data_IF_668702042896
#
_entry.id   IF_668702042896
#
_cell.length_a   1.000
_cell.length_b   1.000
_cell.length_c   1.000
_cell.angle_alpha   90.00
_cell.angle_beta   90.00
_cell.angle_gamma   90.00
#
_symmetry.space_group_name_H-M   'P 1'
#
loop_
_entity.id
_entity.type
_entity.pdbx_description
1 polymer ?
#
# COMPACT_ATOMS: atom_id res chain seq x y z
N UNK A 1 12.00 -21.61 101.66
CA UNK A 1 11.33 -21.40 100.22
C UNK A 1 10.03 -21.65 99.95
N UNK A 2 9.29 -21.02 99.48
CA UNK A 2 7.77 -21.89 99.58
C UNK A 2 7.44 -21.84 98.20
N UNK A 3 8.31 -21.77 97.30
CA UNK A 3 7.54 -21.79 95.58
C UNK A 3 7.46 -22.95 95.46
N UNK A 4 6.43 -23.44 94.77
CA UNK A 4 5.99 -25.15 94.39
C UNK A 4 6.10 -25.23 93.22
N UNK A 5 6.78 -24.25 92.25
CA UNK A 5 7.18 -23.89 90.74
C UNK A 5 5.49 -23.92 89.98
N UNK A 6 4.43 -23.70 90.75
CA UNK A 6 3.30 -23.93 89.42
C UNK A 6 3.01 -22.13 89.80
N UNK A 7 3.04 -21.52 88.55
CA UNK A 7 2.74 -19.98 88.41
C UNK A 7 1.25 -19.50 88.74
N UNK A 8 0.36 -20.84 88.49
CA UNK A 8 -0.90 -20.08 88.24
C UNK A 8 -1.63 -20.30 89.19
N UNK A 9 -0.88 -20.65 90.85
CA UNK A 9 -1.82 -20.41 91.70
C UNK A 9 -1.30 -19.11 92.69
N UNK A 10 -0.41 -18.35 91.75
CA UNK A 10 0.24 -17.04 92.28
C UNK A 10 1.59 -17.53 93.37
N UNK A 11 2.23 -16.47 93.37
CA UNK A 11 3.30 -16.23 94.07
C UNK A 11 3.42 -16.88 95.82
N UNK A 12 3.85 -17.88 96.15
CA UNK A 12 3.52 -18.32 97.51
C UNK A 12 4.06 -17.81 98.88
N UNK A 13 3.45 -17.70 99.90
CA UNK A 13 3.84 -17.13 101.16
C UNK A 13 4.24 -18.26 102.43
N UNK A 14 4.86 -17.89 103.23
CA UNK A 14 5.16 -18.73 104.36
C UNK A 14 3.74 -17.86 105.29
N UNK A 15 2.57 -18.10 105.74
CA UNK A 15 1.72 -17.60 106.54
C UNK A 15 1.97 -18.88 107.92
N UNK A 16 2.67 -18.10 108.80
CA UNK A 16 2.25 -19.08 109.87
C UNK A 16 2.87 -20.39 109.94
N UNK A 17 3.79 -20.66 109.22
CA UNK A 17 4.52 -21.68 109.01
C UNK A 17 4.06 -22.95 107.81
N UNK A 18 3.45 -22.15 107.19
CA UNK A 18 2.28 -23.21 106.02
C UNK A 18 2.45 -22.03 104.68
N UNK A 19 2.71 -23.22 104.01
CA UNK A 19 2.84 -22.47 102.86
C UNK A 19 1.79 -22.63 101.81
N UNK A 20 1.24 -20.96 101.45
CA UNK A 20 0.12 -21.29 100.96
C UNK A 20 0.14 -20.43 99.27
N UNK A 21 -0.96 -20.78 98.24
CA UNK A 21 -0.69 -20.45 97.00
C UNK A 21 -1.45 -19.35 97.42
N UNK A 22 -0.49 -18.11 96.32
CA UNK A 22 -0.96 -16.57 96.24
C UNK A 22 -2.26 -16.29 95.93
N UNK A 23 -2.56 -14.94 95.13
CA UNK A 23 -3.66 -14.75 94.29
C UNK A 23 -2.79 -15.15 92.81
N UNK A 24 -3.73 -15.97 91.96
CA UNK A 24 -3.70 -15.73 90.61
C UNK A 24 -3.69 -14.87 89.83
N UNK A 25 -2.48 -15.56 88.59
CA UNK A 25 -2.06 -14.00 87.57
C UNK A 25 -3.45 -13.81 86.91
N UNK A 26 -3.69 -12.62 86.72
CA UNK A 26 -5.12 -12.29 85.62
C UNK A 26 -4.51 -12.25 84.01
N UNK A 27 -4.88 -13.37 83.63
CA UNK A 27 -4.58 -13.42 82.30
C UNK A 27 -5.49 -12.70 80.99
N UNK A 28 -6.60 -12.56 81.29
CA UNK A 28 -7.48 -11.07 80.55
C UNK A 28 -6.22 -10.09 79.89
N UNK A 29 -6.15 -10.19 78.99
CA UNK A 29 -5.26 -9.53 77.49
C UNK A 29 -6.78 -8.28 77.50
N UNK A 30 -7.61 -8.13 77.66
CA UNK A 30 -8.56 -7.21 77.05
C UNK A 30 -8.93 -7.25 75.89
N UNK A 31 -9.06 -8.16 75.30
CA UNK A 31 -8.98 -9.01 73.62
C UNK A 31 -10.53 -9.72 74.21
N UNK A 32 -11.78 -9.38 73.84
CA UNK A 32 -12.94 -9.88 73.42
C UNK A 32 -13.02 -11.32 72.89
N UNK A 33 -12.08 -12.15 71.62
CA UNK A 33 -11.78 -12.61 71.00
C UNK A 33 -10.31 -13.80 71.40
N UNK A 34 -10.24 -13.54 72.43
CA UNK A 34 -9.21 -14.51 73.04
C UNK A 34 -9.53 -15.40 73.72
N UNK A 35 -9.35 -16.46 74.08
CA UNK A 35 -9.15 -17.35 75.09
C UNK A 35 -7.83 -17.45 75.73
N UNK A 36 -7.92 -16.67 77.17
CA UNK A 36 -6.97 -16.11 78.28
C UNK A 36 -7.15 -17.29 79.15
N UNK A 37 -5.83 -17.65 79.28
CA UNK A 37 -6.03 -18.96 80.61
C UNK A 37 -4.55 -19.14 81.31
N UNK A 38 -4.37 -19.11 82.82
CA UNK A 38 -3.16 -19.63 82.74
C UNK A 38 -3.04 -21.26 82.76
N UNK A 39 -1.57 -20.92 82.03
CA UNK A 39 -1.02 -22.68 81.59
C UNK A 39 0.58 -23.06 82.36
N UNK A 40 0.16 -24.14 82.83
CA UNK A 40 1.62 -24.22 83.97
C UNK A 40 2.69 -24.60 82.79
N UNK A 41 2.20 -25.11 81.89
CA UNK A 41 2.97 -25.79 80.67
C UNK A 41 3.79 -24.85 80.10
N UNK A 42 3.00 -23.52 79.69
CA UNK A 42 3.58 -22.30 79.13
C UNK A 42 3.83 -21.18 80.08
N UNK A 43 4.68 -21.61 81.24
CA UNK A 43 5.07 -21.26 82.55
C UNK A 43 4.39 -19.75 82.89
N UNK A 44 2.83 -19.08 82.40
CA UNK A 44 2.38 -18.33 82.95
C UNK A 44 1.18 -18.43 82.06
N UNK A 45 0.87 -17.06 81.95
CA UNK A 45 -0.45 -16.42 81.24
C UNK A 45 -0.26 -16.64 79.60
N UNK A 46 -1.59 -17.28 78.88
CA UNK A 46 -1.39 -17.86 77.54
C UNK A 46 -3.01 -17.08 76.85
N UNK A 47 -2.80 -16.25 75.81
CA UNK A 47 -4.10 -15.65 75.00
C UNK A 47 -4.21 -16.41 73.71
N UNK A 48 -5.37 -17.27 73.43
CA UNK A 48 -5.14 -18.08 72.54
C UNK A 48 -6.16 -17.18 71.26
N UNK A 49 -5.73 -16.67 70.30
CA UNK A 49 -7.26 -16.47 69.37
C UNK A 49 -8.13 -17.00 68.91
N UNK A 50 -9.54 -17.00 69.09
CA UNK A 50 -10.66 -17.74 68.71
C UNK A 50 -11.40 -16.97 67.73
N UNK A 51 -11.25 -17.31 66.57
CA UNK A 51 -12.15 -16.49 65.54
C UNK A 51 -13.37 -17.05 65.57
N UNK A 52 -13.98 -18.01 66.02
CA UNK A 52 -15.68 -18.20 66.18
C UNK A 52 -15.99 -16.67 67.27
N UNK A 53 -15.79 -16.62 68.08
CA UNK A 53 -15.81 -15.45 69.29
C UNK A 53 -16.20 -13.90 68.03
N UNK A 54 -16.31 -13.66 66.93
CA UNK A 54 -15.66 -12.43 65.95
C UNK A 54 -16.36 -12.86 65.00
N UNK A 55 -17.44 -14.17 65.15
CA UNK A 55 -18.78 -13.62 64.19
C UNK A 55 -19.73 -13.03 64.71
N UNK A 56 -19.74 -11.72 63.51
CA UNK A 56 -20.81 -10.94 62.85
C UNK A 56 -22.09 -11.41 62.55
N UNK A 57 -22.15 -11.77 61.77
CA UNK A 57 -23.34 -12.89 60.87
C UNK A 57 -23.26 -12.31 59.70
N UNK A 58 -22.88 -11.46 59.22
CA UNK A 58 -22.44 -10.95 58.37
C UNK A 58 -21.76 -11.75 56.82
N UNK A 59 -21.61 -11.89 55.99
CA UNK A 59 -21.59 -13.40 55.12
C UNK A 59 -20.66 -12.49 54.03
N UNK A 60 -20.84 -11.34 53.38
CA UNK A 60 -20.44 -10.92 52.45
C UNK A 60 -18.83 -10.17 52.74
N UNK A 61 -18.66 -9.64 53.96
CA UNK A 61 -17.62 -9.70 54.52
C UNK A 61 -16.41 -10.44 54.86
N UNK A 62 -17.18 -11.81 55.20
CA UNK A 62 -16.29 -12.91 55.13
C UNK A 62 -15.52 -12.87 56.08
N UNK A 63 -15.21 -14.30 56.60
CA UNK A 63 -14.84 -14.45 57.95
C UNK A 63 -13.92 -13.86 59.09
N UNK A 64 -13.88 -13.64 60.05
CA UNK A 64 -13.52 -12.69 60.95
C UNK A 64 -12.82 -13.43 61.62
N UNK A 65 -11.38 -12.33 62.17
CA UNK A 65 -10.36 -13.24 62.37
C UNK A 65 -10.03 -12.15 63.98
N UNK A 66 -9.75 -13.01 64.77
CA UNK A 66 -9.25 -12.43 66.35
C UNK A 66 -7.83 -12.09 66.50
N UNK A 67 -7.71 -10.93 66.11
CA UNK A 67 -6.20 -9.71 66.18
C UNK A 67 -5.83 -9.62 67.46
N UNK A 68 -4.56 -8.89 67.36
CA UNK A 68 -4.31 -8.69 68.51
C UNK A 68 -4.67 -7.16 69.11
N UNK A 69 -5.25 -7.10 67.86
CA UNK A 69 -6.06 -5.68 68.22
C UNK A 69 -8.07 -5.77 68.79
N UNK A 70 -8.30 -6.90 68.59
CA UNK A 70 -9.69 -7.69 68.50
C UNK A 70 -10.04 -8.13 67.31
N UNK A 71 -11.18 -8.18 67.54
CA UNK A 71 -12.24 -8.70 65.74
C UNK A 71 -11.80 -7.86 64.45
N UNK A 72 -11.48 -8.10 63.52
CA UNK A 72 -11.44 -7.82 62.12
C UNK A 72 -12.14 -8.21 61.32
N UNK A 73 -12.92 -8.22 60.41
CA UNK A 73 -13.60 -8.47 59.66
C UNK A 73 -12.65 -9.61 58.70
N UNK A 74 -13.36 -10.36 57.68
CA UNK A 74 -12.28 -11.04 56.51
C UNK A 74 -11.83 -10.33 55.67
N UNK A 75 -11.81 -11.35 54.90
CA UNK A 75 -11.55 -11.06 52.90
C UNK A 75 -13.25 -10.76 52.57
N UNK A 76 -13.66 -10.25 52.14
CA UNK A 76 -14.69 -9.80 51.41
C UNK A 76 -14.52 -11.14 50.45
N UNK A 77 -16.43 -11.67 50.21
CA UNK A 77 -16.76 -12.78 49.54
C UNK A 77 -16.48 -11.99 48.07
N UNK A 78 -15.63 -12.43 47.25
CA UNK A 78 -15.99 -12.01 45.44
C UNK A 78 -17.01 -12.74 44.74
N UNK A 79 -17.93 -12.42 44.04
CA UNK A 79 -18.90 -13.29 43.17
C UNK A 79 -18.86 -12.96 41.82
N UNK A 80 -17.30 -12.38 41.69
CA UNK A 80 -17.35 -12.25 40.12
C UNK A 80 -17.18 -13.84 39.46
N UNK A 81 -18.24 -14.19 38.34
CA UNK A 81 -18.44 -15.31 37.72
C UNK A 81 -17.49 -15.72 36.50
N UNK A 82 -16.90 -14.34 36.27
CA UNK A 82 -16.09 -13.91 34.78
C UNK A 82 -17.00 -14.07 34.02
N UNK A 83 -18.32 -13.56 33.87
CA UNK A 83 -19.16 -13.03 32.91
C UNK A 83 -19.42 -12.33 32.50
N UNK A 84 -18.83 -10.48 31.87
CA UNK A 84 -19.27 -9.73 31.74
C UNK A 84 -20.21 -8.60 31.57
N UNK A 85 -21.47 -9.87 30.88
CA UNK A 85 -23.15 -9.58 30.69
C UNK A 85 -23.73 -9.60 32.10
N UNK A 86 -23.15 -10.13 33.09
CA UNK A 86 -23.69 -10.09 35.01
C UNK A 86 -23.17 -9.05 35.59
N UNK A 87 -23.73 -8.64 36.56
CA UNK A 87 -23.31 -8.41 37.55
C UNK A 87 -23.03 -8.79 38.59
N UNK A 88 -22.31 -9.43 39.20
CA UNK A 88 -22.37 -9.81 41.06
C UNK A 88 -22.24 -9.48 41.67
N UNK A 89 -23.30 -9.55 42.86
CA UNK A 89 -23.19 -9.30 44.04
C UNK A 89 -23.67 -10.24 45.00
N UNK A 90 -23.06 -9.86 46.42
CA UNK A 90 -23.02 -10.61 47.65
C UNK A 90 -24.15 -10.67 48.18
N UNK A 91 -25.46 -11.15 48.21
CA UNK A 91 -26.42 -11.33 49.33
C UNK A 91 -26.54 -11.54 50.39
N UNK A 92 -26.42 -10.67 51.78
CA UNK A 92 -26.27 -11.07 53.09
C UNK A 92 -27.29 -11.84 53.57
N UNK A 93 -28.79 -11.61 52.77
CA UNK A 93 -29.69 -12.16 53.48
C UNK A 93 -29.80 -13.79 52.71
N UNK A 94 -29.53 -13.86 51.62
CA UNK A 94 -29.61 -15.35 51.01
C UNK A 94 -28.08 -16.27 51.26
N UNK A 95 -27.31 -15.44 51.68
CA UNK A 95 -26.22 -15.67 52.06
C UNK A 95 -25.07 -16.40 50.80
N UNK A 96 -25.37 -16.30 49.67
CA UNK A 96 -25.05 -16.24 48.47
C UNK A 96 -24.73 -15.07 47.61
N UNK A 97 -23.76 -15.82 46.50
CA UNK A 97 -23.51 -14.47 45.79
C UNK A 97 -24.42 -14.89 44.23
N UNK A 98 -24.95 -13.41 44.07
CA UNK A 98 -26.20 -13.86 42.93
C UNK A 98 -26.00 -12.93 41.78
N UNK A 99 -25.97 -13.59 40.64
CA UNK A 99 -25.73 -12.48 39.17
C UNK A 99 -27.11 -12.02 38.85
N UNK A 100 -27.08 -10.88 38.11
CA UNK A 100 -27.94 -10.20 37.39
C UNK A 100 -27.51 -9.92 36.74
N UNK A 101 -28.18 -10.63 35.07
CA UNK A 101 -27.77 -10.35 33.53
C UNK A 101 -28.41 -8.75 32.81
N UNK A 102 -27.99 -7.80 32.50
CA UNK A 102 -28.10 -6.82 31.96
C UNK A 102 -28.38 -5.69 31.97
N UNK A 103 -27.21 -5.24 33.43
CA UNK A 103 -27.31 -4.20 33.97
C UNK A 103 -26.63 -3.04 33.90
N UNK A 104 -24.96 -3.47 33.42
CA UNK A 104 -23.60 -2.74 33.05
C UNK A 104 -23.37 -3.07 32.26
N UNK A 105 -23.95 -3.43 31.13
CA UNK A 105 -23.52 -2.96 29.70
C UNK A 105 -23.65 -1.81 29.52
N UNK A 106 -22.52 -0.86 29.94
CA UNK A 106 -22.47 0.79 29.43
C UNK A 106 -22.36 0.85 27.86
N UNK A 107 -22.82 2.11 27.56
CA UNK A 107 -22.74 2.38 26.63
C UNK A 107 -21.12 2.67 25.91
N UNK A 108 -20.31 1.56 26.14
CA UNK A 108 -18.98 1.26 25.85
C UNK A 108 -18.84 0.51 24.68
N UNK A 109 -18.94 0.30 23.47
CA UNK A 109 -19.62 -0.60 22.22
C UNK A 109 -18.00 -1.99 22.75
N UNK A 110 -18.81 -2.86 22.08
CA UNK A 110 -18.14 -4.24 21.88
C UNK A 110 -16.65 -4.41 21.51
N UNK A 111 -15.68 -4.84 22.49
CA UNK A 111 -14.56 -5.13 21.95
C UNK A 111 -14.24 -6.26 21.07
N UNK A 112 -13.95 -5.49 19.78
CA UNK A 112 -14.42 -6.69 18.42
C UNK A 112 -13.42 -8.23 18.54
N UNK A 113 -12.49 -8.31 19.22
CA UNK A 113 -11.55 -9.41 19.33
C UNK A 113 -11.57 -9.91 20.57
N UNK A 114 -11.72 -9.88 21.60
CA UNK A 114 -12.26 -10.56 22.76
C UNK A 114 -12.47 -11.88 23.45
N UNK A 115 -13.81 -12.30 22.24
CA UNK A 115 -13.96 -13.29 22.32
C UNK A 115 -15.88 -13.48 23.35
N UNK A 116 -15.85 -12.09 23.81
CA UNK A 116 -16.97 -11.81 24.88
C UNK A 116 -18.00 -10.64 24.30
N UNK A 117 -18.89 -11.02 24.96
CA UNK A 117 -20.25 -9.68 24.59
C UNK A 117 -19.92 -8.99 25.28
N UNK A 118 -19.28 -7.76 25.01
CA UNK A 118 -19.03 -6.40 26.26
C UNK A 118 -20.24 -5.42 26.01
N UNK A 119 -21.78 -5.53 25.17
CA UNK A 119 -22.29 -4.71 25.03
C UNK A 119 -23.62 -5.32 25.16
N UNK A 120 -23.42 -7.00 25.59
CA UNK A 120 -24.55 -7.91 25.97
C UNK A 120 -25.77 -7.46 24.90
N UNK A 121 -25.82 -7.61 23.85
CA UNK A 121 -26.76 -7.88 22.79
C UNK A 121 -26.87 -8.95 22.63
N UNK A 122 -26.15 -10.00 22.75
CA UNK A 122 -25.93 -11.28 22.45
C UNK A 122 -25.28 -11.59 21.29
N UNK A 123 -24.58 -10.48 20.71
CA UNK A 123 -23.73 -11.05 19.37
C UNK A 123 -22.46 -10.65 20.28
N UNK A 124 -21.29 -11.36 19.44
CA UNK A 124 -19.59 -11.34 20.04
C UNK A 124 -18.91 -10.93 18.67
N UNK A 125 -17.79 -10.19 19.33
CA UNK A 125 -16.34 -9.68 18.03
C UNK A 125 -16.97 -8.96 16.93
N UNK A 126 -16.59 -9.94 15.91
CA UNK A 126 -17.29 -9.28 14.29
C UNK A 126 -18.82 -10.11 13.94
N UNK A 127 -19.28 -10.72 14.67
CA UNK A 127 -20.48 -10.86 14.86
C UNK A 127 -21.71 -9.90 15.07
N UNK A 128 -21.05 -9.03 16.08
CA UNK A 128 -21.57 -7.51 16.31
C UNK A 128 -21.55 -6.53 15.57
N UNK A 129 -22.88 -6.20 15.43
CA UNK A 129 -23.21 -4.71 14.81
C UNK A 129 -22.17 -3.41 14.80
N UNK A 130 -21.85 -3.18 16.29
CA UNK A 130 -21.30 -2.31 17.57
C UNK A 130 -19.70 -2.51 15.82
N UNK A 131 -19.17 -3.59 15.92
CA UNK A 131 -17.89 -3.85 15.25
C UNK A 131 -17.42 -3.67 13.63
N UNK A 132 -18.87 -3.18 13.22
CA UNK A 132 -18.82 -2.51 11.51
C UNK A 132 -17.76 -1.73 11.49
N UNK A 133 -17.33 -1.11 12.35
CA UNK A 133 -16.03 -0.06 11.64
C UNK A 133 -14.71 -0.60 12.22
N UNK A 134 -14.26 -1.19 13.20
CA UNK A 134 -13.41 -1.56 13.52
C UNK A 134 -12.93 -2.49 12.76
N UNK A 135 -11.40 -1.77 12.01
CA UNK A 135 -10.38 -2.32 11.18
C UNK A 135 -10.39 -4.13 11.00
N UNK A 136 -10.43 -4.88 12.36
CA UNK A 136 -10.21 -5.96 12.42
C UNK A 136 -11.76 -6.92 12.07
N UNK A 137 -12.65 -6.08 12.08
CA UNK A 137 -14.10 -6.70 11.79
C UNK A 137 -14.34 -6.07 9.77
N UNK A 138 -13.22 -5.55 9.50
CA UNK A 138 -12.86 -4.86 8.28
C UNK A 138 -12.16 -6.48 7.10
N UNK A 139 -11.70 -7.43 7.52
CA UNK A 139 -11.74 -8.78 7.18
C UNK A 139 -11.87 -9.90 8.13
N UNK A 140 -10.72 -11.39 7.93
CA UNK A 140 -10.82 -12.20 8.57
C UNK A 140 -10.34 -12.11 10.04
N UNK A 141 -11.28 -11.50 11.10
CA UNK A 141 -11.00 -11.40 12.55
C UNK A 141 -11.34 -12.94 13.12
N UNK A 142 -9.90 -12.65 13.97
CA UNK A 142 -10.13 -14.44 14.79
C UNK A 142 -11.22 -15.15 14.88
N UNK A 143 -12.49 -14.78 14.71
CA UNK A 143 -13.88 -15.31 15.01
C UNK A 143 -14.82 -15.87 13.80
N UNK A 144 -13.63 -15.47 12.16
CA UNK A 144 -13.89 -16.07 11.40
C UNK A 144 -15.39 -15.91 10.86
N UNK A 145 -15.47 -14.28 10.60
CA UNK A 145 -16.06 -13.74 9.37
C UNK A 145 -16.49 -14.32 8.63
N UNK A 146 -18.09 -14.48 8.09
CA UNK A 146 -17.93 -15.21 6.53
C UNK A 146 -17.43 -14.62 5.77
N UNK A 147 -16.30 -15.20 5.04
CA UNK A 147 -15.62 -14.92 4.13
C UNK A 147 -16.14 -14.71 3.08
N UNK A 148 -16.56 -13.38 2.21
CA UNK A 148 -17.12 -13.03 0.74
C UNK A 148 -16.03 -13.85 0.12
N UNK A 149 -16.92 -14.02 -0.98
CA UNK A 149 -15.58 -14.65 -2.44
C UNK A 149 -14.92 -13.51 -2.67
N UNK A 150 -13.73 -13.61 -3.24
CA UNK A 150 -12.91 -12.28 -3.66
C UNK A 150 -13.34 -12.71 -5.33
N UNK A 151 -14.15 -11.82 -5.57
CA UNK A 151 -14.71 -11.84 -7.05
C UNK A 151 -15.02 -10.67 -7.88
N UNK A 152 -14.14 -9.44 -7.17
CA UNK A 152 -14.19 -8.34 -7.54
C UNK A 152 -12.79 -7.56 -7.25
N UNK A 153 -12.57 -6.82 -8.40
CA UNK A 153 -11.76 -6.14 -8.23
C UNK A 153 -11.24 -5.17 -7.12
N UNK A 154 -12.34 -4.61 -6.19
CA UNK A 154 -12.18 -4.30 -5.05
C UNK A 154 -11.77 -4.97 -4.11
N UNK A 155 -12.08 -6.29 -3.54
CA UNK A 155 -11.92 -7.25 -2.78
C UNK A 155 -10.82 -7.99 -3.10
N UNK A 156 -10.00 -7.80 -4.54
CA UNK A 156 -8.59 -8.50 -4.86
C UNK A 156 -7.48 -6.86 -4.88
N UNK A 157 -7.76 -6.05 -4.17
CA UNK A 157 -6.62 -4.76 -3.76
C UNK A 157 -6.88 -3.89 -3.42
N UNK A 158 -7.16 -4.48 -1.82
CA UNK A 158 -7.48 -3.72 -0.37
C UNK A 158 -6.71 -3.84 0.28
N UNK A 159 -6.14 -4.94 0.12
CA UNK A 159 -5.54 -5.36 1.80
C UNK A 159 -5.71 -6.30 2.90
N UNK A 160 -6.96 -7.09 1.97
CA UNK A 160 -7.22 -7.64 3.18
C UNK A 160 -7.75 -8.96 2.87
N UNK A 161 -7.75 -10.31 3.72
CA UNK A 161 -8.26 -11.68 2.97
C UNK A 161 -9.82 -11.40 3.12
N UNK A 162 -10.78 -11.20 2.32
CA UNK A 162 -11.87 -11.19 2.28
C UNK A 162 -12.81 -12.80 2.39
N UNK A 163 -11.97 -13.83 1.77
CA UNK A 163 -12.89 -15.18 1.76
C UNK A 163 -11.98 -15.86 3.27
N UNK A 164 -11.49 -15.07 3.69
CA UNK A 164 -10.90 -16.47 5.15
C UNK A 164 -9.95 -17.35 4.52
N UNK A 165 -9.50 -17.66 3.37
CA UNK A 165 -8.45 -18.79 3.52
C UNK A 165 -7.06 -18.54 3.37
N UNK A 166 -6.80 -17.63 3.98
CA UNK A 166 -5.45 -16.89 4.41
C UNK A 166 -4.60 -16.33 3.40
N UNK A 167 -5.00 -15.92 2.62
CA UNK A 167 -4.24 -15.18 1.39
C UNK A 167 -4.74 -14.44 1.20
N UNK A 168 -4.14 -13.22 0.63
CA UNK A 168 -5.09 -11.49 0.61
C UNK A 168 -4.63 -11.18 -0.75
N UNK A 169 -5.24 -10.55 -1.20
CA UNK A 169 -5.52 -9.99 -3.09
C UNK A 169 -5.03 -10.91 -3.50
N UNK A 170 -3.73 -10.52 -4.48
CA UNK A 170 -3.01 -11.31 -5.35
C UNK A 170 -2.05 -12.81 -5.00
N UNK A 171 -2.03 -12.84 -3.55
CA UNK A 171 -1.87 -14.00 -3.65
C UNK A 171 -2.85 -14.44 -3.18
N UNK A 172 -3.77 -14.46 -2.78
CA UNK A 172 -5.24 -15.60 -3.31
C UNK A 172 -5.40 -16.20 -4.88
N UNK A 173 -5.65 -17.14 -4.81
CA UNK A 173 -6.10 -18.09 -5.93
C UNK A 173 -7.53 -17.25 -6.50
N UNK A 174 -8.68 -17.33 -5.78
CA UNK A 174 -9.50 -16.97 -6.08
C UNK A 174 -9.76 -15.54 -6.67
N UNK A 175 -8.38 -14.67 -6.29
CA UNK A 175 -8.37 -13.36 -7.00
C UNK A 175 -7.51 -13.65 -8.32
N UNK A 176 -7.15 -14.62 -8.82
CA UNK A 176 -6.39 -15.05 -9.74
C UNK A 176 -7.06 -14.13 -11.15
N UNK A 177 -8.17 -14.43 -11.13
CA UNK A 177 -8.91 -13.53 -12.77
C UNK A 177 -8.75 -12.15 -12.58
N UNK A 178 -8.30 -11.12 -11.11
CA UNK A 178 -8.40 -9.95 -10.73
C UNK A 178 -7.86 -9.17 -11.12
N UNK A 179 -6.01 -10.61 -10.69
CA UNK A 179 -4.87 -10.81 -10.43
C UNK A 179 -3.64 -10.85 -11.94
N UNK A 180 -4.40 -10.59 -12.59
CA UNK A 180 -3.74 -10.77 -14.43
C UNK A 180 -2.53 -9.65 -14.34
N UNK A 181 -2.61 -8.67 -13.36
CA UNK A 181 -1.05 -8.04 -13.55
C UNK A 181 -0.37 -8.64 -13.13
N UNK A 182 1.16 -8.43 -13.93
CA UNK A 182 2.05 -8.84 -13.47
C UNK A 182 2.46 -6.97 -13.35
N UNK A 183 3.58 -6.64 -12.06
CA UNK A 183 3.91 -5.70 -12.10
C UNK A 183 5.73 -5.63 -13.00
N UNK A 184 5.74 -5.65 -13.97
CA UNK A 184 6.80 -6.15 -14.99
C UNK A 184 7.46 -4.59 -15.10
N UNK A 185 6.55 -3.47 -15.65
CA UNK A 185 6.87 -1.98 -15.88
C UNK A 185 6.25 -1.09 -15.06
N UNK A 186 6.96 0.13 -15.13
CA UNK A 186 6.22 1.04 -14.42
C UNK A 186 5.38 2.00 -15.37
N UNK A 187 5.07 1.47 -16.89
CA UNK A 187 4.62 2.17 -17.59
C UNK A 187 3.42 1.01 -18.52
N UNK A 188 2.63 1.05 -18.94
CA UNK A 188 1.81 -0.17 -19.90
C UNK A 188 3.09 -0.39 -21.07
N UNK A 189 3.42 -1.73 -21.22
CA UNK A 189 4.16 -1.93 -22.21
C UNK A 189 3.86 -3.22 -23.54
N UNK A 190 2.70 -4.16 -23.25
CA UNK A 190 2.17 -5.03 -24.23
C UNK A 190 0.69 -4.39 -24.43
N UNK A 191 0.35 -2.99 -24.94
CA UNK A 191 -0.55 -2.32 -25.62
C UNK A 191 -1.69 -3.32 -26.34
N UNK A 192 -2.07 -4.20 -26.34
CA UNK A 192 -2.71 -4.97 -26.77
C UNK A 192 -2.99 -6.39 -27.09
N UNK A 193 -2.27 -6.84 -25.30
CA UNK A 193 -3.10 -8.07 -24.85
C UNK A 193 -3.95 -8.72 -24.04
N UNK A 194 -4.35 -7.15 -23.75
CA UNK A 194 -6.23 -6.82 -22.76
C UNK A 194 -5.41 -7.27 -21.55
N UNK A 195 -4.72 -7.28 -21.32
CA UNK A 195 -3.62 -6.92 -19.65
C UNK A 195 -3.39 -5.24 -18.96
N UNK A 196 -3.71 -5.14 -17.99
CA UNK A 196 -3.14 -3.83 -17.42
C UNK A 196 -1.88 -4.51 -16.84
N UNK A 197 -0.64 -3.86 -17.55
CA UNK A 197 0.47 -4.46 -17.65
C UNK A 197 1.34 -3.82 -16.16
N UNK A 198 0.88 -2.51 -15.91
CA UNK A 198 1.49 -1.07 -15.58
C UNK A 198 0.20 -1.15 -14.35
N UNK A 199 -1.02 -1.37 -13.63
CA UNK A 199 -1.73 -1.84 -12.83
C UNK A 199 -2.50 -0.47 -12.19
N UNK A 200 -3.09 0.52 -13.33
CA UNK A 200 -3.10 1.44 -13.06
C UNK A 200 -4.62 1.50 -13.39
N UNK A 201 -5.53 0.63 -13.83
CA UNK A 201 -6.49 0.74 -14.11
C UNK A 201 -7.48 1.03 -15.72
N UNK A 202 -6.11 1.16 -16.44
CA UNK A 202 -6.71 1.26 -17.99
C UNK A 202 -5.51 0.31 -18.96
N UNK A 203 -6.20 -0.33 -19.55
CA UNK A 203 -5.64 -1.52 -20.31
C UNK A 203 -5.53 -0.78 -21.68
N UNK A 204 -4.12 -1.50 -22.34
CA UNK A 204 -4.03 -1.32 -23.46
C UNK A 204 -4.63 0.33 -23.78
N UNK A 205 -4.85 0.48 -25.06
CA UNK A 205 -5.29 1.91 -25.72
C UNK A 205 -6.66 2.83 -25.22
N UNK A 206 -6.40 2.36 -23.68
CA UNK A 206 -7.42 3.32 -23.10
C UNK A 206 -6.54 4.17 -21.74
N UNK A 207 -4.82 3.71 -21.91
CA UNK A 207 -3.61 3.31 -21.35
C UNK A 207 -2.77 4.79 -21.66
N UNK A 208 -2.98 5.98 -20.53
CA UNK A 208 -1.69 7.10 -21.34
C UNK A 208 -0.41 6.92 -21.84
N UNK A 209 0.03 5.69 -21.84
CA UNK A 209 1.56 5.50 -22.54
C UNK A 209 1.37 4.62 -23.48
N UNK A 210 -0.05 3.96 -23.37
CA UNK A 210 -0.54 3.45 -24.95
C UNK A 210 -0.87 4.37 -25.88
N UNK A 211 -1.59 5.31 -25.35
CA UNK A 211 -2.58 6.40 -26.52
C UNK A 211 -1.63 6.97 -27.69
N UNK A 212 -0.32 6.87 -27.57
CA UNK A 212 0.58 7.81 -28.19
C UNK A 212 0.97 6.81 -29.26
N UNK A 213 0.63 5.63 -28.83
CA UNK A 213 1.10 4.43 -29.65
C UNK A 213 0.16 3.98 -30.78
N UNK A 214 0.26 4.00 -32.42
CA UNK A 214 -0.50 3.86 -33.61
C UNK A 214 -1.05 2.46 -33.55
N UNK A 215 -2.55 2.65 -32.61
CA UNK A 215 -3.53 1.76 -32.91
C UNK A 215 -4.78 2.16 -31.89
N UNK A 216 -4.84 3.23 -31.56
CA UNK A 216 -6.26 3.36 -30.23
C UNK A 216 -7.08 4.42 -31.26
N UNK A 217 -8.33 3.19 -31.68
CA UNK A 217 -9.21 3.41 -32.52
C UNK A 217 -9.75 4.49 -32.09
N UNK A 218 -10.32 5.22 -33.32
CA UNK A 218 -10.77 4.73 -34.71
C UNK A 218 -9.33 4.38 -35.24
N UNK A 219 -8.85 3.08 -34.99
CA UNK A 219 -7.69 2.97 -36.12
C UNK A 219 -8.83 2.93 -37.78
N UNK A 220 -8.20 3.72 -38.55
CA UNK A 220 -8.49 4.13 -39.56
C UNK A 220 -8.70 2.76 -40.66
N UNK A 221 -9.24 2.01 -41.17
CA UNK A 221 -9.75 1.36 -42.44
C UNK A 221 -8.90 1.88 -43.40
N UNK A 222 -8.49 2.80 -43.63
CA UNK A 222 -7.75 3.29 -44.49
C UNK A 222 -7.18 4.80 -44.29
N UNK A 223 -5.76 4.83 -44.79
CA UNK A 223 -4.72 6.40 -44.01
C UNK A 223 -5.75 7.45 -44.01
N UNK A 224 -5.98 8.38 -43.28
CA UNK A 224 -6.98 9.58 -42.81
C UNK A 224 -6.10 10.49 -43.25
N UNK A 225 -4.70 10.91 -43.04
CA UNK A 225 -3.98 12.31 -43.18
C UNK A 225 -2.85 11.41 -44.06
N UNK A 226 -2.99 12.10 -45.12
CA UNK A 226 -1.46 11.34 -46.45
C UNK A 226 -0.79 12.31 -46.29
N UNK A 227 -0.25 13.08 -45.06
CA UNK A 227 0.80 14.11 -44.88
C UNK A 227 1.29 14.36 -43.42
N UNK A 228 0.56 14.00 -42.53
CA UNK A 228 0.91 14.33 -41.25
C UNK A 228 2.17 13.66 -40.63
N UNK A 229 2.82 12.74 -41.67
CA UNK A 229 3.95 11.67 -40.62
C UNK A 229 3.71 10.73 -39.92
N UNK A 230 2.27 10.26 -39.71
CA UNK A 230 1.81 8.69 -39.08
C UNK A 230 1.26 7.91 -40.04
N UNK A 231 1.21 7.23 -39.50
CA UNK A 231 0.41 5.56 -39.91
C UNK A 231 -1.00 5.24 -39.11
N UNK A 232 -1.62 5.83 -40.00
CA UNK A 232 -3.15 6.43 -39.07
C UNK A 232 -4.11 4.56 -39.08
N UNK A 233 -3.68 4.02 -40.35
CA UNK A 233 -4.17 2.78 -40.22
C UNK A 233 -3.69 1.29 -39.82
N UNK A 234 -2.08 1.85 -39.54
CA UNK A 234 -1.53 1.17 -39.29
C UNK A 234 -0.70 -0.45 -39.99
N UNK A 235 -1.24 -0.11 -41.03
CA UNK A 235 -0.64 -1.14 -42.26
C UNK A 235 1.00 -1.17 -42.01
N UNK A 236 1.69 -0.57 -42.23
CA UNK A 236 3.49 -0.14 -41.71
C UNK A 236 3.77 0.75 -42.73
N UNK A 237 3.01 1.18 -44.02
CA UNK A 237 2.84 2.68 -44.92
C UNK A 237 2.32 3.43 -43.92
N UNK A 238 2.91 4.79 -44.57
CA UNK A 238 2.49 6.24 -44.28
C UNK A 238 2.03 7.13 -45.45
N UNK A 239 1.73 8.86 -44.98
CA UNK A 239 1.08 9.61 -45.86
C UNK A 239 1.02 8.80 -47.21
N UNK A 240 1.96 9.32 -48.13
CA UNK A 240 1.70 8.99 -49.54
C UNK A 240 2.63 7.88 -50.22
N UNK A 241 2.83 7.21 -49.00
CA UNK A 241 3.33 6.12 -49.24
C UNK A 241 2.43 4.84 -49.34
N UNK A 242 1.38 5.26 -48.74
CA UNK A 242 0.12 4.35 -47.73
C UNK A 242 -0.81 4.06 -49.32
N UNK A 243 -1.15 2.50 -49.44
CA UNK A 243 -2.04 2.43 -50.55
C UNK A 243 -3.36 2.72 -50.50
N UNK A 244 -3.90 3.19 -49.46
CA UNK A 244 -5.16 3.88 -48.93
C UNK A 244 -5.05 5.64 -48.77
N UNK A 245 -3.83 6.20 -49.40
CA UNK A 245 -3.43 7.47 -49.86
C UNK A 245 -3.61 7.68 -51.22
N UNK A 246 -3.35 6.55 -52.15
CA UNK A 246 -3.56 6.66 -53.49
C UNK A 246 -4.63 7.13 -54.12
N UNK A 247 -4.86 8.56 -55.09
CA UNK A 247 -5.67 9.09 -55.67
C UNK A 247 -6.37 10.36 -54.85
N UNK A 248 -5.76 10.13 -53.55
CA UNK A 248 -6.42 11.46 -52.75
C UNK A 248 -5.71 13.03 -53.16
N UNK A 249 -6.23 14.23 -53.43
CA UNK A 249 -5.16 15.33 -53.60
C UNK A 249 -4.00 16.03 -53.14
N UNK A 250 -4.15 15.41 -51.98
CA UNK A 250 -3.12 15.44 -50.77
C UNK A 250 -1.48 14.57 -51.64
N UNK A 251 -1.84 13.69 -52.38
CA UNK A 251 -0.85 12.92 -52.80
C UNK A 251 -0.91 13.08 -54.40
N UNK A 252 -1.63 13.71 -55.04
CA UNK A 252 -2.50 13.70 -56.54
C UNK A 252 -1.16 14.68 -57.10
N UNK A 253 0.39 14.48 -56.99
CA UNK A 253 1.46 15.12 -57.53
C UNK A 253 1.69 14.16 -58.18
N UNK A 254 1.69 13.30 -57.71
CA UNK A 254 2.91 11.83 -58.21
C UNK A 254 2.59 11.38 -59.68
N UNK A 255 3.47 11.40 -60.77
CA UNK A 255 2.87 10.82 -62.20
C UNK A 255 3.90 9.65 -62.13
N UNK A 256 3.65 9.43 -63.00
CA UNK A 256 4.51 7.93 -64.12
C UNK A 256 5.97 8.16 -63.78
N UNK A 257 6.19 9.40 -64.14
CA UNK A 257 7.73 9.63 -63.85
C UNK A 257 7.72 11.05 -64.18
N UNK A 258 9.06 11.45 -63.39
CA UNK A 258 9.61 12.69 -63.07
C UNK A 258 9.67 13.71 -64.62
N UNK A 259 8.67 14.63 -64.70
CA UNK A 259 8.50 15.61 -65.84
C UNK A 259 8.68 17.01 -65.79
N UNK A 260 9.47 17.75 -65.10
CA UNK A 260 9.81 18.77 -64.93
C UNK A 260 11.11 18.51 -63.79
N UNK A 261 11.98 17.86 -64.77
CA UNK A 261 13.42 17.51 -63.90
C UNK A 261 14.26 18.90 -63.59
N UNK A 262 13.45 20.52 -62.85
CA UNK A 262 14.52 21.42 -62.05
C UNK A 262 13.96 22.09 -61.46
N UNK A 263 12.37 21.72 -60.90
CA UNK A 263 11.90 22.50 -60.19
C UNK A 263 11.93 21.88 -58.66
N UNK A 264 12.77 20.97 -57.91
CA UNK A 264 12.93 20.88 -56.69
C UNK A 264 12.23 19.91 -56.11
N UNK A 265 10.90 19.23 -56.97
CA UNK A 265 9.70 18.90 -56.65
C UNK A 265 10.08 17.24 -57.20
N UNK A 266 9.43 16.32 -56.29
CA UNK A 266 9.59 14.63 -56.47
C UNK A 266 8.20 14.75 -57.10
N UNK A 267 7.96 14.46 -58.16
CA UNK A 267 6.80 14.05 -58.93
C UNK A 267 6.38 12.96 -59.46
N UNK A 268 7.33 12.23 -59.39
CA UNK A 268 6.66 10.78 -59.33
C UNK A 268 6.68 9.78 -58.01
N UNK A 269 7.20 11.14 -57.40
CA UNK A 269 7.45 10.13 -55.50
C UNK A 269 8.17 8.75 -55.42
N UNK A 270 9.17 8.90 -55.63
CA UNK A 270 10.39 7.58 -55.68
C UNK A 270 11.41 8.14 -55.10
N UNK A 271 11.75 9.25 -54.51
CA UNK A 271 12.32 9.85 -53.48
C UNK A 271 13.77 10.16 -53.55
N UNK A 272 13.80 10.41 -54.98
CA UNK A 272 14.56 11.24 -56.16
C UNK A 272 14.56 12.51 -56.26
N UNK A 273 14.65 13.75 -56.95
CA UNK A 273 14.43 14.90 -57.50
C UNK A 273 15.24 15.32 -58.37
N UNK A 274 14.83 15.88 -59.30
CA UNK A 274 15.32 16.68 -60.51
C UNK A 274 16.03 15.49 -61.06
N UNK A 275 17.70 16.43 -61.72
CA UNK A 275 18.80 15.64 -62.47
C UNK A 275 18.90 14.09 -61.02
N UNK A 276 18.88 14.06 -60.05
CA UNK A 276 18.79 13.16 -59.19
C UNK A 276 18.13 11.92 -59.72
N UNK A 277 16.95 12.29 -60.31
CA UNK A 277 16.14 10.93 -60.25
C UNK A 277 16.53 10.22 -61.55
N UNK A 278 16.19 8.95 -61.89
CA UNK A 278 16.24 7.90 -62.93
C UNK A 278 15.54 8.17 -64.10
N UNK A 279 14.17 8.65 -63.92
CA UNK A 279 13.35 9.11 -65.16
C UNK A 279 13.84 10.58 -65.79
N UNK A 280 14.68 11.51 -65.49
CA UNK A 280 15.25 12.58 -65.59
C UNK A 280 16.08 12.23 -66.47
N UNK A 281 16.74 10.95 -67.01
CA UNK A 281 17.81 10.21 -67.87
C UNK A 281 17.60 10.61 -68.92
N UNK A 282 18.53 11.50 -69.37
CA UNK A 282 18.35 11.76 -70.89
C UNK A 282 17.89 13.14 -71.01
N UNK A 283 17.14 14.05 -70.04
CA UNK A 283 16.94 15.58 -70.35
C UNK A 283 18.46 15.62 -70.87
N UNK A 284 18.26 16.69 -71.87
CA UNK A 284 19.32 17.89 -72.28
C UNK A 284 19.87 18.55 -71.06
N UNK A 285 19.13 18.81 -70.14
CA UNK A 285 19.75 19.95 -69.34
C UNK A 285 20.43 19.00 -68.17
N UNK A 286 20.38 17.71 -68.21
CA UNK A 286 20.87 17.15 -66.73
C UNK A 286 22.30 16.45 -67.42
N UNK A 287 22.84 17.13 -68.01
CA UNK A 287 23.77 16.40 -68.63
C UNK A 287 24.44 14.41 -68.36
N UNK A 288 25.78 13.85 -68.62
CA UNK A 288 26.28 13.01 -67.70
C UNK A 288 26.90 13.32 -66.94
N UNK A 289 26.25 13.15 -65.52
CA UNK A 289 26.27 13.27 -64.06
C UNK A 289 27.77 12.95 -63.89
N UNK A 290 28.89 14.12 -63.87
CA UNK A 290 29.86 13.58 -63.22
C UNK A 290 30.30 13.86 -61.99
N UNK A 291 31.49 13.62 -61.04
CA UNK A 291 31.59 14.12 -59.62
C UNK A 291 31.95 15.30 -59.64
N UNK A 292 31.86 16.36 -60.39
CA UNK A 292 32.05 17.85 -59.86
C UNK A 292 31.53 18.65 -61.07
N UNK A 293 31.24 19.83 -61.43
CA UNK A 293 30.80 20.52 -61.96
C UNK A 293 32.32 20.69 -63.26
N UNK A 294 31.55 20.04 -64.50
CA UNK A 294 32.64 20.56 -65.71
C UNK A 294 32.99 21.60 -66.29
N UNK A 295 31.65 22.25 -66.53
CA UNK A 295 31.82 23.64 -67.05
C UNK A 295 31.17 24.24 -66.01
N UNK A 296 31.41 25.68 -65.38
CA UNK A 296 30.82 26.45 -64.82
C UNK A 296 29.68 27.59 -65.00
N UNK A 297 29.72 27.36 -66.45
CA UNK A 297 28.92 28.52 -67.70
C UNK A 297 28.02 27.85 -68.49
N UNK A 298 27.81 26.46 -68.75
CA UNK A 298 27.14 26.20 -69.63
C UNK A 298 25.42 26.22 -69.37
N UNK A 299 25.26 26.27 -68.16
CA UNK A 299 23.81 26.27 -67.44
C UNK A 299 23.25 25.05 -67.49
N UNK A 300 23.80 23.62 -67.29
CA UNK A 300 23.89 22.79 -66.85
C UNK A 300 24.21 22.37 -65.61
N UNK A 301 23.74 21.30 -64.61
CA UNK A 301 24.42 20.96 -63.55
C UNK A 301 24.44 19.47 -64.27
N UNK A 302 25.86 19.99 -63.97
CA UNK A 302 26.74 18.49 -64.92
C UNK A 302 27.49 17.86 -64.13
N UNK A 303 27.24 17.64 -62.56
CA UNK A 303 27.42 16.44 -61.61
C UNK A 303 26.22 16.09 -61.06
N UNK A 304 25.15 16.42 -61.22
CA UNK A 304 23.40 16.66 -60.69
C UNK A 304 23.27 16.63 -59.21
N UNK A 305 23.70 17.90 -58.56
CA UNK A 305 24.14 17.72 -57.24
C UNK A 305 22.50 18.70 -56.83
N UNK A 306 22.10 19.44 -58.24
CA UNK A 306 20.87 20.51 -57.82
C UNK A 306 21.24 21.95 -57.85
N UNK A 307 22.80 22.12 -57.97
CA UNK A 307 23.09 23.23 -58.32
C UNK A 307 23.62 23.33 -59.53
N UNK A 308 23.99 24.61 -60.44
CA UNK A 308 24.51 24.56 -61.45
C UNK A 308 25.45 26.09 -61.97
N UNK A 309 26.50 26.02 -62.66
CA UNK A 309 27.08 26.97 -63.08
C UNK A 309 27.58 27.71 -61.68
N UNK A 310 27.76 28.91 -61.60
CA UNK A 310 28.33 29.64 -60.18
C UNK A 310 27.05 29.35 -59.39
N UNK A 311 26.42 28.79 -59.53
CA UNK A 311 25.14 28.70 -58.21
C UNK A 311 25.57 27.60 -57.64
N UNK A 312 26.73 26.98 -58.05
CA UNK A 312 27.36 25.27 -57.30
C UNK A 312 28.66 25.60 -56.38
N UNK A 313 28.88 25.02 -55.67
CA UNK A 313 30.01 24.80 -54.64
C UNK A 313 31.87 24.55 -55.46
N UNK A 314 31.22 23.90 -56.37
CA UNK A 314 32.51 22.74 -57.36
C UNK A 314 32.82 24.06 -58.07
N UNK A 315 31.88 24.91 -58.51
CA UNK A 315 32.61 26.12 -59.27
C UNK A 315 32.98 27.12 -58.88
N UNK A 316 33.17 27.22 -57.52
CA UNK A 316 33.94 28.06 -56.54
C UNK A 316 35.59 28.65 -56.84
N UNK A 317 35.43 29.41 -57.17
CA UNK A 317 36.75 30.09 -57.92
C UNK A 317 37.52 29.76 -59.67
N UNK A 318 36.47 29.21 -60.39
CA UNK A 318 35.85 29.04 -61.90
C UNK A 318 36.29 30.36 -62.50
N UNK A 319 37.09 30.53 -63.26
CA UNK A 319 36.99 31.99 -63.87
C UNK A 319 36.12 32.20 -64.84
N UNK A 320 34.92 31.30 -65.09
CA UNK A 320 33.69 31.33 -66.00
C UNK A 320 32.93 32.25 -64.89
N UNK A 321 32.99 32.46 -63.18
CA UNK A 321 32.04 32.56 -62.62
C UNK A 321 32.80 33.96 -61.86
N UNK A 322 33.29 34.79 -62.18
CA UNK A 322 34.11 35.95 -61.59
C UNK A 322 34.45 36.71 -63.10
N UNK A 323 34.60 38.23 -63.02
CA UNK A 323 34.99 39.06 -64.12
C UNK A 323 35.90 39.47 -63.36
N UNK A 324 37.23 38.82 -64.08
CA UNK A 324 38.53 38.47 -63.53
C UNK A 324 38.78 40.50 -63.39
N UNK A 325 39.59 40.39 -61.98
CA UNK A 325 40.31 41.81 -61.79
C UNK A 325 41.37 42.02 -62.59
N UNK A 326 41.65 43.13 -62.41
CA UNK A 326 43.29 43.36 -63.22
C UNK A 326 44.30 42.94 -62.75
N UNK A 327 44.35 42.51 -61.38
CA UNK A 327 44.79 42.26 -60.77
C UNK A 327 44.82 41.54 -58.75
N UNK A 328 45.25 40.43 -58.65
CA UNK A 328 45.08 39.73 -57.00
C UNK A 328 44.94 41.10 -56.25
N UNK A 329 43.65 40.44 -55.55
CA UNK A 329 42.98 41.63 -54.11
C UNK A 329 43.37 41.00 -53.25
N UNK A 330 43.96 39.80 -52.62
CA UNK A 330 44.00 38.90 -51.90
C UNK A 330 44.75 38.02 -51.98
N UNK A 331 46.23 38.04 -51.78
CA UNK A 331 47.22 36.95 -52.06
C UNK A 331 47.03 36.13 -51.15
N UNK A 332 47.37 34.71 -51.69
CA UNK A 332 47.20 33.75 -50.36
C UNK A 332 45.72 32.95 -49.88
N UNK A 333 45.28 33.12 -50.00
CA UNK A 333 43.62 32.98 -50.01
C UNK A 333 43.25 31.62 -50.83
N UNK A 334 43.81 31.23 -51.94
CA UNK A 334 43.46 30.16 -52.73
C UNK A 334 42.52 30.20 -53.69
N UNK A 335 42.45 31.61 -53.70
CA UNK A 335 41.65 32.31 -55.09
C UNK A 335 42.49 32.80 -55.93
N UNK A 336 42.09 32.67 -56.90
CA UNK A 336 42.65 33.41 -58.47
C UNK A 336 42.21 34.54 -58.84
N UNK A 337 42.33 36.05 -58.51
CA UNK A 337 40.70 36.94 -58.68
C UNK A 337 41.08 37.65 -60.18
N UNK A 338 42.81 37.43 -60.96
CA UNK A 338 43.40 38.01 -61.27
C UNK A 338 42.79 37.03 -62.90
N UNK A 339 43.16 35.98 -62.95
CA UNK A 339 43.06 34.81 -63.62
C UNK A 339 43.92 34.90 -64.42
N UNK A 340 45.54 34.54 -63.57
CA UNK A 340 46.67 34.89 -64.41
C UNK A 340 47.77 33.68 -64.44
#
# INVERSE_FOLDING_TARGET
ECDDGFVCNGVEACIDGLCQGGVPPRCDDGVSCTQDECSEAAGGCTSIPVNVRCQDGSFCNGAEVCSPRGCIPGRPVLCDDGNACTVEFCDERTRSCVSRGGLDAGPLGENCRNGVDDDCDGLVDCRDPSCFRDPFCGGCGVDGGVGRPERSFELCSNGIDDDCNGFADCADISCRPFCECTPTAPIEVECFDGRDDDCNGLVDCDDMFCAEQCFCEPIGRFERFCRDGRDDDCDGLFDCADTDCRGRPECEMCTDFEFDCFNGFDEDCDGLVDCRDSDCVGDPRCGECAPFELSCGNRRDDDCDGLFDCGDPDCVGSPECFECLPSEVACRDGFDEDCD
#
